data_IF_986425693868
#
_entry.id   IF_986425693868
#
_cell.length_a   1.000
_cell.length_b   1.000
_cell.length_c   1.000
_cell.angle_alpha   90.00
_cell.angle_beta   90.00
_cell.angle_gamma   90.00
#
_symmetry.space_group_name_H-M   'P 1'
#
loop_
_entity.id
_entity.type
_entity.pdbx_description
1 polymer ?
#
# COMPACT_ATOMS: atom_id res chain seq x y z
N UNK A 1 -15.97 21.41 -12.84
CA UNK A 1 -16.73 20.36 -13.63
C UNK A 1 -17.08 20.78 -15.61
N UNK A 2 -16.79 19.82 -15.96
CA UNK A 2 -16.59 19.32 -17.56
C UNK A 2 -17.66 18.69 -18.15
N UNK A 3 -18.73 19.06 -19.05
CA UNK A 3 -19.62 18.85 -19.85
C UNK A 3 -19.71 18.57 -21.16
N UNK A 4 -19.52 16.80 -21.36
CA UNK A 4 -19.16 16.52 -22.50
C UNK A 4 -20.11 16.28 -23.83
N UNK A 5 -20.28 16.45 -25.21
CA UNK A 5 -21.21 16.27 -25.45
C UNK A 5 -22.15 15.48 -25.94
N UNK A 6 -21.79 13.96 -25.15
CA UNK A 6 -22.82 13.27 -24.90
C UNK A 6 -23.90 13.04 -23.88
N UNK A 7 -23.32 13.76 -23.12
CA UNK A 7 -24.06 14.27 -21.79
C UNK A 7 -23.26 13.86 -20.35
N UNK A 8 -22.20 13.78 -20.87
CA UNK A 8 -21.51 12.85 -19.77
C UNK A 8 -20.66 13.74 -19.23
N UNK A 9 -20.30 13.99 -17.43
CA UNK A 9 -20.46 14.86 -16.40
C UNK A 9 -19.09 14.56 -15.88
N UNK A 10 -18.15 14.89 -16.02
CA UNK A 10 -16.78 14.91 -15.00
C UNK A 10 -16.40 15.89 -13.86
N UNK A 11 -16.64 15.47 -12.56
CA UNK A 11 -16.64 16.36 -11.72
C UNK A 11 -15.04 16.17 -11.17
N UNK A 12 -14.06 17.32 -10.61
CA UNK A 12 -13.17 16.84 -10.14
C UNK A 12 -13.14 17.34 -8.73
N UNK A 13 -12.72 16.69 -7.86
CA UNK A 13 -13.20 16.57 -6.24
C UNK A 13 -11.32 17.16 -5.64
N UNK A 14 -11.19 17.42 -4.31
CA UNK A 14 -10.19 17.21 -3.60
C UNK A 14 -10.55 16.16 -2.27
N UNK A 15 -9.79 15.13 -2.44
CA UNK A 15 -9.70 14.17 -1.34
C UNK A 15 -9.11 14.92 0.06
N UNK A 16 -8.65 15.60 0.56
CA UNK A 16 -8.05 16.86 1.40
C UNK A 16 -9.44 16.60 2.58
N UNK A 17 -10.59 16.35 2.50
CA UNK A 17 -11.75 16.24 3.19
C UNK A 17 -12.51 15.27 3.23
N UNK A 18 -12.43 13.70 3.35
CA UNK A 18 -13.14 12.94 2.79
C UNK A 18 -14.49 13.27 2.85
N UNK A 19 -15.43 14.02 4.29
CA UNK A 19 -16.52 14.22 3.82
C UNK A 19 -16.92 14.45 3.07
N UNK A 20 -16.41 15.78 1.85
CA UNK A 20 -16.68 16.74 0.94
C UNK A 20 -16.92 15.72 -0.31
N UNK A 21 -16.54 14.15 -0.42
CA UNK A 21 -16.59 13.67 -0.83
C UNK A 21 -17.75 12.33 -1.38
N UNK A 22 -19.08 13.25 -0.39
CA UNK A 22 -20.21 12.83 -0.25
C UNK A 22 -20.90 13.43 -1.55
N UNK A 23 -21.13 12.67 -2.72
CA UNK A 23 -21.17 13.45 -3.98
C UNK A 23 -22.66 12.34 -4.56
N UNK A 24 -23.35 12.39 -5.69
CA UNK A 24 -24.33 11.41 -6.24
C UNK A 24 -23.48 9.95 -6.79
N UNK A 25 -23.83 8.70 -6.35
CA UNK A 25 -23.12 8.03 -6.99
C UNK A 25 -22.74 7.79 -8.43
N UNK A 26 -21.56 8.33 -8.75
CA UNK A 26 -20.75 7.88 -10.14
C UNK A 26 -20.82 6.76 -10.73
N UNK A 27 -20.46 6.82 -12.00
CA UNK A 27 -20.54 5.47 -12.84
C UNK A 27 -19.42 5.04 -12.67
N UNK A 28 -18.23 5.79 -12.67
CA UNK A 28 -16.71 5.72 -12.52
C UNK A 28 -15.89 6.62 -11.37
N UNK A 29 -15.11 6.75 -10.77
CA UNK A 29 -14.06 7.19 -10.11
C UNK A 29 -12.60 7.28 -10.90
N UNK A 30 -11.62 8.22 -10.75
CA UNK A 30 -10.54 8.81 -11.32
C UNK A 30 -9.80 9.09 -9.65
N UNK A 31 -8.72 8.23 -8.90
CA UNK A 31 -8.44 8.84 -7.77
C UNK A 31 -6.63 8.85 -8.24
N UNK A 32 -6.36 9.86 -8.28
CA UNK A 32 -5.27 10.44 -8.97
C UNK A 32 -4.57 10.58 -7.60
N UNK A 33 -3.04 10.21 -7.82
CA UNK A 33 -2.20 10.49 -6.49
C UNK A 33 -2.65 9.40 -5.42
N UNK A 34 -3.41 8.49 -5.65
CA UNK A 34 -3.72 7.87 -4.58
C UNK A 34 -3.03 6.87 -3.54
N UNK A 35 -1.60 7.13 -3.79
CA UNK A 35 -0.66 6.38 -2.76
C UNK A 35 -0.81 7.35 -1.43
N UNK A 36 -1.18 8.82 -1.77
CA UNK A 36 -1.09 9.67 -0.78
C UNK A 36 -2.64 10.25 0.15
N UNK A 37 -3.74 9.02 -0.41
CA UNK A 37 -5.35 8.84 0.33
C UNK A 37 -4.90 7.72 1.64
N UNK A 38 -5.44 8.34 2.40
CA UNK A 38 -5.75 7.36 3.21
C UNK A 38 -7.38 6.51 2.90
N UNK A 39 -6.85 5.09 3.71
CA UNK A 39 -7.49 3.88 3.20
C UNK A 39 -9.43 4.06 3.22
N UNK A 40 -9.58 4.83 4.52
CA UNK A 40 -10.65 5.39 4.77
C UNK A 40 -11.63 6.27 3.84
N UNK A 41 -10.76 6.89 2.94
CA UNK A 41 -10.80 7.28 1.65
C UNK A 41 -11.39 6.65 0.55
N UNK A 42 -10.07 5.21 0.51
CA UNK A 42 -10.81 4.56 -0.56
C UNK A 42 -11.69 3.88 -0.59
N UNK A 43 -12.39 3.20 0.82
CA UNK A 43 -13.82 3.01 0.82
C UNK A 43 -14.37 3.69 0.84
N UNK A 44 -14.82 4.79 1.14
CA UNK A 44 -15.57 5.89 1.07
C UNK A 44 -16.10 5.68 -0.23
N UNK A 45 -15.04 6.50 -1.30
CA UNK A 45 -15.13 6.78 -2.62
C UNK A 45 -15.54 5.12 -3.39
N UNK A 46 -15.31 3.81 -2.69
CA UNK A 46 -15.56 2.39 -3.63
C UNK A 46 -17.06 1.73 -3.48
N UNK A 47 -17.19 2.64 -1.98
CA UNK A 47 -18.92 2.45 -1.56
C UNK A 47 -19.74 3.33 -2.66
N UNK A 48 -19.43 4.69 -2.82
CA UNK A 48 -19.57 5.49 -4.01
C UNK A 48 -20.53 4.96 -5.19
N UNK A 49 -19.43 4.37 -5.85
CA UNK A 49 -19.67 3.61 -7.13
C UNK A 49 -20.14 2.22 -6.88
N UNK A 50 -20.64 1.40 -5.71
CA UNK A 50 -21.44 0.39 -5.84
C UNK A 50 -23.15 0.63 -5.48
N UNK A 51 -23.69 1.59 -5.85
CA UNK A 51 -25.21 1.34 -6.49
C UNK A 51 -25.23 1.27 -7.37
N UNK A 52 -24.36 2.14 -8.43
CA UNK A 52 -24.36 2.02 -9.73
C UNK A 52 -23.04 0.89 -10.51
N UNK A 53 -22.85 0.18 -9.73
CA UNK A 53 -22.01 -1.25 -10.08
C UNK A 53 -20.32 -0.16 -11.11
N UNK A 54 -20.36 0.46 -10.75
CA UNK A 54 -19.29 1.79 -11.05
C UNK A 54 -18.20 1.50 -10.77
N UNK A 55 -16.84 1.35 -11.89
CA UNK A 55 -15.50 1.18 -11.98
C UNK A 55 -14.35 2.46 -11.02
N UNK A 56 -13.80 1.96 -10.49
CA UNK A 56 -12.78 2.58 -10.10
C UNK A 56 -11.21 2.80 -10.48
N UNK A 57 -10.54 3.39 -11.03
CA UNK A 57 -8.99 3.54 -11.34
C UNK A 57 -8.29 4.29 -10.31
N UNK A 58 -7.56 3.96 -10.00
CA UNK A 58 -5.93 4.23 -9.04
C UNK A 58 -4.71 4.66 -9.49
N UNK A 59 -4.27 5.64 -9.61
CA UNK A 59 -2.94 6.15 -10.20
C UNK A 59 -2.07 6.90 -9.15
N UNK A 60 -1.07 6.54 -8.84
CA UNK A 60 0.22 7.29 -8.21
C UNK A 60 1.32 6.28 -8.14
N UNK A 61 2.39 7.26 -7.60
CA UNK A 61 3.94 6.66 -7.63
C UNK A 61 3.85 5.80 -5.94
N UNK A 62 3.92 4.81 -5.52
CA UNK A 62 4.93 4.02 -4.79
C UNK A 62 5.44 4.95 -3.97
N UNK A 63 4.97 5.32 -2.85
CA UNK A 63 5.69 6.26 -1.34
C UNK A 63 5.91 5.60 -0.34
N UNK A 64 7.08 4.66 -0.56
CA UNK A 64 7.12 3.73 0.41
C UNK A 64 6.11 2.23 0.67
N UNK A 65 6.57 1.20 0.84
CA UNK A 65 6.21 -0.07 0.32
C UNK A 65 5.16 -0.51 1.71
N UNK A 66 5.44 0.42 2.53
CA UNK A 66 4.38 0.34 4.57
C UNK A 66 2.71 0.76 3.08
N UNK A 67 1.59 0.12 3.55
CA UNK A 67 0.16 1.21 3.43
C UNK A 67 -0.42 0.27 2.52
N UNK A 68 -1.66 0.92 2.50
CA UNK A 68 -2.94 0.11 1.75
C UNK A 68 -2.58 -0.06 0.60
N UNK A 69 -2.05 1.10 -0.26
CA UNK A 69 -1.56 1.60 -1.89
C UNK A 69 -0.56 0.25 -2.52
N UNK A 70 0.05 0.04 -1.87
CA UNK A 70 1.51 -1.26 -2.62
C UNK A 70 0.57 -2.41 -1.95
N UNK A 71 0.11 -2.89 -1.19
CA UNK A 71 -0.35 -3.78 -0.36
C UNK A 71 -1.69 -4.29 -1.24
N UNK A 72 -2.45 -3.27 -1.71
CA UNK A 72 -3.49 -3.74 -2.65
C UNK A 72 -3.04 -3.55 -3.80
N UNK A 73 -1.92 -2.92 -5.04
CA UNK A 73 -1.33 -3.06 -5.88
C UNK A 73 -0.98 -4.57 -6.32
N UNK A 74 -0.37 -4.94 -4.67
CA UNK A 74 0.11 -6.35 -4.64
C UNK A 74 -0.65 -7.49 -5.09
N UNK A 75 -2.01 -7.44 -4.32
CA UNK A 75 -3.34 -8.06 -4.20
C UNK A 75 -3.35 -8.75 -5.74
N UNK A 76 -3.90 -7.08 -6.06
CA UNK A 76 -4.20 -7.41 -7.66
C UNK A 76 -3.81 -7.47 -8.92
N UNK A 77 -2.13 -7.60 -8.74
CA UNK A 77 -1.05 -7.88 -9.42
C UNK A 77 -0.76 -9.71 -10.02
N UNK A 78 -1.33 -10.14 -8.10
CA UNK A 78 -1.49 -11.57 -8.06
C UNK A 78 -2.71 -12.14 -8.91
N UNK A 79 -3.53 -11.30 -8.83
CA UNK A 79 -4.69 -12.23 -9.89
C UNK A 79 -6.08 -12.87 -8.97
N UNK A 80 -5.42 -12.28 -7.39
CA UNK A 80 -6.49 -12.74 -6.40
C UNK A 80 -7.92 -12.80 -6.38
N UNK A 81 -7.63 -11.56 -6.88
CA UNK A 81 -8.96 -10.23 -7.05
C UNK A 81 -9.02 -10.62 -8.60
N UNK A 82 -10.66 -11.25 -9.19
CA UNK A 82 -10.88 -11.40 -10.83
C UNK A 82 -11.69 -9.96 -11.10
N UNK A 83 -12.25 -9.27 -10.13
CA UNK A 83 -12.66 -7.84 -10.76
C UNK A 83 -11.46 -6.89 -10.71
N UNK A 84 -10.14 -7.14 -10.31
CA UNK A 84 -9.40 -5.74 -10.27
C UNK A 84 -8.21 -6.45 -11.30
N UNK A 85 -7.55 -5.13 -11.52
CA UNK A 85 -6.29 -5.47 -11.86
C UNK A 85 -4.86 -4.63 -11.73
N UNK A 86 -3.80 -4.37 -11.52
CA UNK A 86 -2.47 -3.52 -11.69
C UNK A 86 -1.83 -3.90 -12.47
N UNK A 87 -0.91 -2.55 -12.81
CA UNK A 87 -0.56 -1.98 -13.90
C UNK A 87 0.91 -1.47 -13.40
N UNK A 88 1.99 -1.41 -13.75
CA UNK A 88 3.46 -0.98 -13.73
C UNK A 88 3.25 -0.25 -15.25
N UNK A 89 3.87 1.52 -15.13
CA UNK A 89 4.33 1.47 -16.05
C UNK A 89 5.85 2.76 -15.79
N UNK A 90 6.75 1.78 -16.09
CA UNK A 90 8.49 2.14 -15.75
C UNK A 90 8.56 3.76 -16.65
N UNK A 91 9.14 4.82 -16.04
CA UNK A 91 8.69 5.71 -17.00
C UNK A 91 10.18 5.44 -17.80
N UNK A 92 10.88 4.99 -17.99
CA UNK A 92 11.46 4.57 -19.26
C UNK A 92 10.48 3.57 -20.91
N UNK A 93 9.09 3.11 -20.45
CA UNK A 93 8.45 2.80 -21.47
C UNK A 93 7.88 4.16 -22.02
N UNK A 94 7.92 5.30 -21.67
CA UNK A 94 7.65 6.48 -22.40
C UNK A 94 9.22 6.34 -23.75
N UNK A 95 8.46 6.15 -24.40
CA UNK A 95 10.29 6.19 -25.57
C UNK A 95 9.74 7.31 -26.31
N UNK A 96 8.71 8.22 -26.47
CA UNK A 96 8.71 9.93 -26.42
C UNK A 96 9.86 10.55 -25.57
N UNK A 97 9.67 10.17 -24.20
CA UNK A 97 10.27 11.54 -23.14
C UNK A 97 12.21 10.74 -23.26
N UNK A 98 11.88 9.10 -23.33
CA UNK A 98 13.22 8.17 -23.35
C UNK A 98 13.21 7.55 -24.78
N UNK A 99 13.59 8.09 -25.39
CA UNK A 99 14.04 7.65 -26.97
C UNK A 99 15.24 6.44 -26.83
N UNK A 100 15.91 5.99 -25.75
CA UNK A 100 16.63 5.21 -25.76
C UNK A 100 16.40 3.73 -24.62
N UNK A 101 14.92 4.32 -24.00
CA UNK A 101 14.44 3.32 -22.61
C UNK A 101 14.96 3.03 -21.44
N UNK A 102 15.38 2.22 -21.34
CA UNK A 102 16.16 1.88 -19.99
C UNK A 102 17.30 2.15 -20.23
N UNK A 103 18.65 2.29 -21.33
CA UNK A 103 19.36 2.81 -21.93
C UNK A 103 19.44 4.11 -21.89
N UNK A 104 18.70 5.50 -21.64
CA UNK A 104 18.47 6.60 -22.05
C UNK A 104 19.24 7.30 -21.06
N UNK A 105 20.15 8.58 -21.41
CA UNK A 105 21.33 9.20 -20.58
C UNK A 105 20.50 9.96 -19.26
N UNK A 106 19.35 9.96 -19.49
CA UNK A 106 18.76 10.74 -18.48
C UNK A 106 18.42 9.23 -17.36
N UNK A 107 17.83 8.40 -17.68
CA UNK A 107 17.89 7.71 -17.03
C UNK A 107 19.03 7.09 -16.60
N UNK A 108 20.07 6.71 -16.68
CA UNK A 108 20.97 6.40 -16.59
C UNK A 108 21.85 7.09 -15.07
N UNK A 109 21.14 8.65 -15.78
CA UNK A 109 21.73 9.86 -14.66
C UNK A 109 20.55 9.42 -13.28
N UNK A 110 19.35 9.21 -13.28
CA UNK A 110 18.41 8.76 -12.13
C UNK A 110 18.88 7.89 -11.66
N UNK A 111 19.30 6.69 -12.13
CA UNK A 111 19.92 5.51 -11.30
C UNK A 111 21.26 5.97 -10.60
N UNK A 112 22.15 6.93 -11.35
CA UNK A 112 23.79 6.69 -10.28
C UNK A 112 23.13 7.66 -8.80
N UNK A 113 22.18 8.74 -9.27
CA UNK A 113 21.73 9.75 -8.07
C UNK A 113 21.02 9.45 -7.45
N UNK A 114 20.57 8.29 -7.58
CA UNK A 114 19.00 7.74 -6.93
C UNK A 114 19.49 6.49 -5.89
N UNK A 115 18.97 6.39 -4.68
CA UNK A 115 19.09 4.97 -3.63
C UNK A 115 18.03 3.91 -4.50
N UNK A 116 18.53 2.65 -4.36
CA UNK A 116 17.54 1.73 -5.36
C UNK A 116 16.13 1.76 -4.73
N UNK A 117 15.69 1.96 -3.36
CA UNK A 117 14.21 1.65 -3.36
C UNK A 117 13.54 3.10 -4.04
N UNK A 118 13.86 4.49 -3.97
CA UNK A 118 13.57 5.36 -4.98
C UNK A 118 13.40 5.19 -5.90
N UNK A 119 14.37 4.78 -7.04
CA UNK A 119 14.49 4.49 -8.62
C UNK A 119 13.21 3.36 -8.74
N UNK A 120 13.54 2.32 -7.75
CA UNK A 120 12.83 0.80 -7.63
C UNK A 120 10.91 1.97 -8.13
N UNK A 121 10.71 2.60 -6.64
CA UNK A 121 9.32 2.88 -6.94
C UNK A 121 9.10 4.28 -7.72
N UNK A 122 9.72 5.40 -8.27
CA UNK A 122 9.53 6.30 -8.74
C UNK A 122 9.81 5.93 -10.12
N UNK A 123 10.84 5.46 -10.73
CA UNK A 123 11.40 5.37 -12.26
C UNK A 123 10.43 3.68 -12.46
N UNK A 124 10.89 2.49 -11.97
CA UNK A 124 10.45 0.91 -12.08
C UNK A 124 9.25 1.20 -12.11
N UNK A 125 8.34 2.07 -11.18
CA UNK A 125 7.28 1.65 -10.85
C UNK A 125 6.52 0.17 -9.56
N UNK A 126 7.81 0.13 -9.42
CA UNK A 126 7.31 -1.23 -8.83
C UNK A 126 7.62 -0.63 -7.17
N UNK A 127 6.53 -1.66 -6.22
CA UNK A 127 6.97 -1.50 -4.64
C UNK A 127 7.93 -1.52 -4.17
N UNK A 128 9.15 -0.87 -3.39
CA UNK A 128 9.98 -1.25 -3.02
C UNK A 128 10.04 -2.15 -1.71
N UNK A 129 10.53 -2.40 -1.16
CA UNK A 129 11.14 -3.00 0.50
C UNK A 129 11.10 -1.81 1.64
N UNK A 130 10.12 -2.29 3.04
CA UNK A 130 10.49 -1.02 3.34
C UNK A 130 11.47 -0.99 4.22
N UNK A 131 12.07 0.89 3.97
CA UNK A 131 13.32 0.99 4.64
C UNK A 131 13.16 0.91 5.85
N UNK A 132 14.57 0.76 6.23
CA UNK A 132 14.57 0.97 8.06
C UNK A 132 13.99 -0.31 9.24
N UNK A 133 13.51 -1.38 7.72
CA UNK A 133 12.98 -2.73 8.50
C UNK A 133 14.35 -3.18 9.95
N UNK A 134 13.70 -3.08 11.11
CA UNK A 134 14.63 -3.68 12.36
C UNK A 134 15.11 -4.86 11.80
N UNK A 135 13.99 -5.87 11.71
CA UNK A 135 14.32 -7.27 10.66
C UNK A 135 13.59 -7.24 8.99
N UNK A 136 14.78 -7.42 8.26
CA UNK A 136 14.82 -7.05 6.77
C UNK A 136 14.66 -8.63 6.59
N UNK A 137 14.81 -9.64 7.03
CA UNK A 137 14.63 -11.04 7.13
C UNK A 137 13.34 -11.79 7.38
N UNK A 138 12.40 -10.44 7.85
CA UNK A 138 11.36 -11.10 8.14
C UNK A 138 10.22 -11.44 6.42
N UNK A 139 9.83 -12.48 6.70
CA UNK A 139 8.82 -12.88 5.52
C UNK A 139 7.49 -13.60 6.69
N UNK A 140 6.52 -13.26 6.30
CA UNK A 140 5.19 -13.21 6.87
C UNK A 140 4.90 -14.96 6.20
N UNK A 141 5.07 -15.36 4.71
CA UNK A 141 5.41 -16.95 4.72
C UNK A 141 6.17 -17.70 5.76
N UNK A 142 7.29 -17.48 6.11
CA UNK A 142 7.95 -18.00 6.84
C UNK A 142 7.71 -17.80 8.28
N UNK A 143 7.43 -16.99 8.94
CA UNK A 143 7.40 -16.32 10.12
C UNK A 143 6.22 -16.30 10.77
N UNK A 144 5.27 -16.29 9.98
CA UNK A 144 3.78 -16.16 10.87
C UNK A 144 3.26 -17.19 10.17
N UNK A 145 2.80 -18.25 11.46
CA UNK A 145 2.16 -19.22 11.67
C UNK A 145 1.10 -19.58 12.88
N UNK A 146 0.02 -20.08 12.91
CA UNK A 146 -0.49 -20.77 14.13
C UNK A 146 0.41 -21.36 15.07
N UNK A 147 0.39 -20.54 16.15
CA UNK A 147 1.21 -21.04 17.54
C UNK A 147 0.56 -21.07 18.66
N UNK A 148 0.37 -22.26 19.19
CA UNK A 148 -1.02 -22.53 20.21
C UNK A 148 0.20 -22.77 21.68
N UNK A 149 -0.12 -22.14 22.89
CA UNK A 149 0.27 -22.16 23.99
C UNK A 149 0.85 -24.02 24.14
N UNK A 150 1.90 -24.12 25.16
CA UNK A 150 2.49 -24.75 25.64
C UNK A 150 2.39 -24.82 27.16
N UNK A 151 1.65 -25.97 27.23
CA UNK A 151 1.76 -26.34 29.07
C UNK A 151 2.58 -26.65 29.27
N UNK A 152 3.22 -25.89 30.13
CA UNK A 152 4.73 -26.31 30.55
C UNK A 152 6.11 -25.20 30.43
N UNK A 153 5.59 -24.94 29.35
CA UNK A 153 6.47 -24.27 28.91
C UNK A 153 6.53 -23.02 29.97
N UNK A 154 7.35 -21.95 29.95
CA UNK A 154 7.02 -20.99 30.77
C UNK A 154 6.64 -19.64 29.22
N UNK A 155 5.67 -18.54 30.36
CA UNK A 155 5.50 -17.36 29.22
C UNK A 155 6.40 -16.18 29.87
N UNK A 156 6.90 -15.72 28.75
CA UNK A 156 7.29 -14.35 29.15
C UNK A 156 7.23 -13.45 28.53
N UNK A 157 6.80 -12.27 29.31
CA UNK A 157 5.97 -11.25 29.33
C UNK A 157 6.68 -10.19 28.55
N UNK A 158 6.91 -9.29 27.45
CA UNK A 158 7.70 -8.28 26.70
C UNK A 158 6.74 -7.31 26.23
N UNK A 159 7.76 -6.20 27.44
CA UNK A 159 6.49 -5.22 27.13
C UNK A 159 7.30 -3.52 26.75
N UNK A 160 6.57 -2.97 25.82
CA UNK A 160 6.99 -1.69 25.26
C UNK A 160 6.45 -0.57 26.05
N UNK A 161 6.34 0.38 26.83
CA UNK A 161 5.22 0.95 27.92
C UNK A 161 5.46 2.62 26.95
N UNK A 162 4.46 2.67 25.93
CA UNK A 162 4.44 4.02 25.06
C UNK A 162 4.08 4.78 26.31
N UNK A 163 4.82 6.17 26.57
CA UNK A 163 3.73 7.48 27.00
C UNK A 163 2.95 8.19 26.24
N UNK A 164 3.47 8.30 25.17
CA UNK A 164 2.29 9.12 24.04
C UNK A 164 2.13 8.94 22.81
N UNK A 165 1.86 7.37 22.85
CA UNK A 165 1.81 6.73 21.72
C UNK A 165 1.68 4.89 22.10
N UNK A 166 1.42 3.67 21.44
CA UNK A 166 1.18 2.85 21.14
C UNK A 166 2.09 2.00 22.47
N UNK A 167 1.24 1.71 23.16
CA UNK A 167 1.49 0.62 24.77
C UNK A 167 1.31 -0.65 23.79
N UNK A 168 2.34 -1.54 24.02
CA UNK A 168 2.51 -3.28 23.37
C UNK A 168 2.90 -3.85 24.52
N UNK A 169 2.28 -5.35 24.73
CA UNK A 169 2.63 -6.18 25.35
C UNK A 169 2.52 -7.10 24.44
N UNK A 170 3.99 -8.33 24.29
CA UNK A 170 3.69 -10.07 24.12
C UNK A 170 3.64 -10.84 24.70
N UNK A 171 2.98 -11.66 24.70
CA UNK A 171 3.30 -13.31 25.41
C UNK A 171 4.48 -14.20 24.50
N UNK A 172 4.85 -14.53 25.14
CA UNK A 172 6.22 -15.01 24.29
C UNK A 172 6.82 -16.44 25.55
N UNK A 173 6.31 -17.78 24.47
CA UNK A 173 7.20 -18.78 25.00
C UNK A 173 8.33 -19.00 23.73
N UNK A 174 9.52 -19.66 24.36
CA UNK A 174 10.94 -20.05 23.99
C UNK A 174 10.92 -21.28 23.96
N UNK A 175 10.99 -22.03 22.87
CA UNK A 175 11.18 -23.28 22.65
C UNK A 175 11.91 -24.13 21.29
N UNK A 176 13.47 -24.34 22.34
CA UNK A 176 14.28 -24.62 21.71
C UNK A 176 15.16 -23.49 21.09
N UNK A 177 15.45 -23.21 19.78
CA UNK A 177 16.12 -21.67 19.15
C UNK A 177 14.75 -20.90 18.68
N UNK A 178 13.21 -21.45 19.00
CA UNK A 178 12.33 -20.42 18.40
C UNK A 178 12.29 -19.88 19.20
N UNK A 179 11.45 -18.42 19.14
CA UNK A 179 10.76 -17.27 19.81
C UNK A 179 9.38 -17.36 18.91
N UNK A 180 8.16 -18.13 20.31
CA UNK A 180 7.06 -18.17 19.72
C UNK A 180 6.18 -17.15 20.52
N UNK A 181 5.61 -16.26 19.66
CA UNK A 181 4.78 -14.84 19.83
C UNK A 181 3.28 -15.40 19.86
N UNK A 182 2.62 -15.99 21.17
CA UNK A 182 1.65 -16.87 21.65
C UNK A 182 0.01 -16.09 21.84
N UNK A 183 0.29 -14.34 22.42
CA UNK A 183 -0.66 -13.58 22.13
C UNK A 183 -0.21 -12.37 22.02
N UNK A 184 -0.75 -10.77 22.30
CA UNK A 184 -0.66 -9.52 22.23
C UNK A 184 -1.55 -8.88 22.88
N UNK A 185 -0.86 -7.84 23.39
CA UNK A 185 -2.07 -6.65 23.42
C UNK A 185 -1.26 -5.43 23.06
N UNK A 186 -2.35 -4.68 22.10
CA UNK A 186 -2.12 -3.54 21.39
C UNK A 186 -2.87 -2.37 21.78
N UNK A 187 -2.54 -1.13 22.46
CA UNK A 187 -3.43 -0.19 22.82
C UNK A 187 -2.61 1.07 21.96
N UNK A 188 -3.49 1.99 21.12
CA UNK A 188 -3.30 3.46 20.77
C UNK A 188 -3.64 4.30 21.70
N UNK A 189 -3.02 5.40 22.22
CA UNK A 189 -3.68 6.47 22.78
C UNK A 189 -4.27 7.28 22.29
#
# INVERSE_FOLDING_TARGET
HLLLADGTRIETKSAKDPRTLAMRAPNGIIGCEASQLDLETFFRLRGRCAPKRGWMFLSGTFEGSLGWYPQMFTAWASGADKEARAFSLPSYTNTHLYPNGVNDIEIQRLREVSSDNFFMERIEGKPSPPEGLVFPEFRPDAHISEVEYEKGDPVHLWMDPGYAGAYAVIAVQVRGEQICVIDEIYEQG
#
